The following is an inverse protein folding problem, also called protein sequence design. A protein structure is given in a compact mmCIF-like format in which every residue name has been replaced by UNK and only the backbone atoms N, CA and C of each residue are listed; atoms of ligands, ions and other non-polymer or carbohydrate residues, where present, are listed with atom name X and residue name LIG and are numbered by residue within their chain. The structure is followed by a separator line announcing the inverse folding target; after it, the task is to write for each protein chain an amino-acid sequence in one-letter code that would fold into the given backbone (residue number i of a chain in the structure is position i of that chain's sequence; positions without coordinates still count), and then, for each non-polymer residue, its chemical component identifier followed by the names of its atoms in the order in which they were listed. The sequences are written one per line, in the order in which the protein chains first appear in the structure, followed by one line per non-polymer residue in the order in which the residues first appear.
data_IF_277927268262
#
_entry.id   IF_277927268262
#
_cell.length_a   1.000
_cell.length_b   1.000
_cell.length_c   1.000
_cell.angle_alpha   90.00
_cell.angle_beta   90.00
_cell.angle_gamma   90.00
#
_symmetry.space_group_name_H-M   'P 1'
#
loop_
_entity.id
_entity.type
_entity.pdbx_description
1 polymer ?
#
# COMPACT_ATOMS: atom_id res chain seq x y z
N UNK A 1 2.87 -9.38 31.06
CA UNK A 1 4.30 -9.89 30.61
C UNK A 1 4.96 -9.10 29.08
N UNK A 2 5.59 -8.88 29.43
CA UNK A 2 6.54 -8.02 27.75
C UNK A 2 7.15 -8.89 27.23
N UNK A 3 6.86 -9.61 26.04
CA UNK A 3 7.57 -10.19 25.13
C UNK A 3 8.10 -9.65 23.94
N UNK A 4 9.13 -9.40 24.29
CA UNK A 4 9.97 -8.40 23.70
C UNK A 4 10.51 -9.00 22.75
N UNK A 5 10.15 -8.89 21.60
CA UNK A 5 10.17 -9.32 20.35
C UNK A 5 11.49 -9.54 19.57
N UNK A 6 12.83 -10.44 19.43
CA UNK A 6 13.68 -10.01 19.26
C UNK A 6 14.10 -9.22 18.22
N UNK A 7 15.03 -8.00 18.69
CA UNK A 7 15.55 -7.04 17.87
C UNK A 7 16.07 -7.28 16.40
N UNK A 8 16.53 -8.55 15.98
CA UNK A 8 16.34 -9.41 14.52
C UNK A 8 15.56 -9.57 13.96
N UNK A 9 14.29 -9.66 14.43
CA UNK A 9 13.45 -9.92 13.32
C UNK A 9 13.29 -9.03 12.67
N UNK A 10 13.06 -7.18 13.84
CA UNK A 10 12.22 -6.02 12.80
C UNK A 10 13.88 -5.71 11.97
N UNK A 11 15.09 -5.64 12.23
CA UNK A 11 16.55 -5.25 11.56
C UNK A 11 16.18 -6.52 9.90
N UNK A 12 15.69 -7.85 9.90
CA UNK A 12 15.47 -8.57 8.40
C UNK A 12 13.69 -8.05 8.09
N UNK A 13 13.35 -7.31 8.63
CA UNK A 13 11.99 -7.10 8.43
C UNK A 13 12.73 -5.43 7.32
N UNK A 14 13.22 -4.22 8.02
CA UNK A 14 13.88 -3.59 7.38
C UNK A 14 14.81 -3.62 6.54
N UNK A 15 15.36 -4.96 6.15
CA UNK A 15 16.07 -5.15 4.80
C UNK A 15 15.11 -5.18 3.93
N UNK A 16 14.06 -5.87 3.77
CA UNK A 16 12.91 -6.38 3.04
C UNK A 16 12.32 -5.56 2.74
N UNK A 17 11.97 -4.13 3.40
CA UNK A 17 11.58 -2.97 2.93
C UNK A 17 12.32 -2.30 2.12
N UNK A 18 13.43 -2.30 2.55
CA UNK A 18 14.46 -1.27 1.65
C UNK A 18 14.76 -2.27 0.33
N UNK A 19 14.36 -3.41 0.40
CA UNK A 19 14.79 -3.89 -1.43
C UNK A 19 13.75 -3.62 -1.98
N UNK A 20 12.83 -3.84 -1.43
CA UNK A 20 11.23 -3.69 -2.00
C UNK A 20 11.37 -1.94 -2.33
N UNK A 21 12.05 -0.96 -1.64
CA UNK A 21 11.39 0.31 -1.78
C UNK A 21 12.51 0.48 -3.38
N UNK A 22 13.79 0.17 -3.20
CA UNK A 22 14.51 0.14 -4.58
C UNK A 22 14.16 -0.05 -5.25
N UNK A 23 13.69 -1.42 -5.46
CA UNK A 23 12.74 -2.23 -6.46
C UNK A 23 11.39 -0.99 -7.22
N UNK A 24 10.63 -0.69 -6.82
CA UNK A 24 9.53 0.49 -6.38
C UNK A 24 10.37 1.59 -7.46
N UNK A 25 11.39 1.91 -6.90
CA UNK A 25 12.73 3.00 -7.74
C UNK A 25 12.87 2.81 -8.82
N UNK A 26 13.47 1.71 -9.07
CA UNK A 26 13.93 0.89 -10.34
C UNK A 26 12.46 0.72 -11.62
N UNK A 27 11.19 0.30 -11.08
CA UNK A 27 10.03 0.34 -11.74
C UNK A 27 9.39 1.72 -11.96
N UNK A 28 9.08 2.41 -11.10
CA UNK A 28 8.78 4.05 -11.71
C UNK A 28 9.53 4.80 -12.21
N UNK A 29 10.64 4.86 -12.21
CA UNK A 29 11.84 5.55 -12.43
C UNK A 29 12.78 4.68 -13.35
N UNK A 30 12.70 4.11 -14.88
CA UNK A 30 13.67 3.36 -15.45
C UNK A 30 14.78 3.74 -15.37
N UNK A 31 15.41 3.81 -14.28
CA UNK A 31 16.94 4.10 -14.63
C UNK A 31 17.86 3.06 -15.59
N UNK A 32 16.85 2.13 -15.96
CA UNK A 32 17.40 1.00 -17.14
C UNK A 32 16.82 1.68 -18.71
N UNK A 33 16.06 2.54 -19.01
CA UNK A 33 15.62 3.11 -19.98
C UNK A 33 14.72 2.21 -20.72
N UNK A 34 14.06 1.06 -19.93
CA UNK A 34 12.95 0.36 -20.48
C UNK A 34 11.52 1.04 -20.29
N UNK A 35 11.17 1.56 -20.57
CA UNK A 35 9.68 1.93 -20.68
C UNK A 35 8.93 1.30 -20.63
N UNK A 36 8.52 0.69 -19.47
CA UNK A 36 7.26 -0.12 -19.24
C UNK A 36 5.58 0.50 -19.40
N UNK A 37 5.65 1.60 -19.91
CA UNK A 37 4.99 2.39 -20.57
C UNK A 37 3.48 2.42 -19.35
N UNK A 38 2.36 2.14 -19.80
CA UNK A 38 1.16 1.91 -18.28
C UNK A 38 0.96 1.11 -17.87
N UNK A 39 2.09 -0.21 -17.97
CA UNK A 39 2.42 -1.30 -17.37
C UNK A 39 3.05 -0.82 -15.63
N UNK A 40 3.75 0.03 -16.09
CA UNK A 40 4.35 0.73 -14.92
C UNK A 40 3.55 0.92 -13.39
N UNK A 41 2.91 1.37 -13.73
CA UNK A 41 2.11 1.92 -12.50
C UNK A 41 0.80 0.56 -12.04
N UNK A 42 0.78 -0.32 -12.66
CA UNK A 42 -0.03 -1.16 -12.36
C UNK A 42 1.22 -2.23 -11.72
N UNK A 43 2.47 -2.45 -11.83
CA UNK A 43 3.61 -3.00 -11.21
C UNK A 43 3.55 -1.82 -9.48
N UNK A 44 3.72 -1.15 -10.03
CA UNK A 44 3.88 -0.30 -8.72
C UNK A 44 3.19 -0.40 -7.60
N UNK A 45 2.19 -0.33 -8.13
CA UNK A 45 0.74 -0.56 -7.17
C UNK A 45 0.97 -1.83 -6.69
N UNK A 46 1.75 -2.86 -6.80
CA UNK A 46 1.18 -4.33 -6.68
C UNK A 46 2.69 -4.56 -5.65
N UNK A 47 3.65 -3.72 -5.99
CA UNK A 47 4.62 -3.68 -5.18
C UNK A 47 4.20 -2.74 -3.84
N UNK A 48 3.74 -2.06 -3.93
CA UNK A 48 3.21 -1.08 -2.77
C UNK A 48 2.82 -1.78 -2.29
N UNK A 49 1.31 -2.83 -2.47
CA UNK A 49 0.56 -3.69 -1.54
C UNK A 49 1.21 -4.56 -0.90
N UNK A 50 2.00 -5.13 -1.32
CA UNK A 50 2.84 -6.15 -1.05
C UNK A 50 4.00 -5.61 0.48
N UNK A 51 4.60 -4.04 0.37
CA UNK A 51 5.27 -3.87 1.11
C UNK A 51 4.48 -2.96 2.27
N UNK A 52 3.15 -2.81 2.03
CA UNK A 52 1.56 -2.46 2.96
C UNK A 52 1.97 -3.58 4.09
N UNK A 53 1.47 -4.88 3.37
CA UNK A 53 1.39 -5.73 4.20
C UNK A 53 2.49 -6.62 4.77
N UNK A 54 3.65 -6.55 4.54
CA UNK A 54 4.84 -6.71 5.42
C UNK A 54 4.65 -5.43 6.34
N UNK A 55 4.61 -4.25 6.40
CA UNK A 55 4.22 -3.25 7.01
C UNK A 55 3.86 -3.84 8.29
N UNK A 56 2.39 -3.88 7.81
CA UNK A 56 0.95 -4.18 8.69
C UNK A 56 1.12 -5.76 9.26
N UNK A 57 1.62 -6.28 8.53
CA UNK A 57 1.77 -7.71 9.31
C UNK A 57 3.13 -7.76 10.96
N UNK A 58 3.89 -7.00 10.48
CA UNK A 58 5.01 -6.74 11.54
C UNK A 58 4.88 -5.83 12.38
N UNK A 59 5.10 -4.58 11.69
CA UNK A 59 5.11 -3.46 12.41
C UNK A 59 4.34 -2.86 13.51
N UNK A 60 3.05 -3.05 12.91
CA UNK A 60 1.70 -3.11 13.49
C UNK A 60 0.95 -4.44 14.36
N UNK A 61 2.06 -4.57 14.72
CA UNK A 61 2.25 -6.08 15.34
C UNK A 61 0.97 -6.76 15.20
N UNK A 62 0.50 -6.83 13.53
CA UNK A 62 -1.30 -7.62 13.70
C UNK A 62 -0.29 -8.99 13.66
N UNK A 63 0.28 -9.64 13.52
CA UNK A 63 0.76 -11.14 13.53
C UNK A 63 1.13 -11.17 14.86
N UNK A 64 1.12 -11.03 15.82
CA UNK A 64 1.45 -10.63 17.38
C UNK A 64 0.42 -10.63 18.20
N UNK A 65 -0.64 -9.70 18.20
CA UNK A 65 -1.37 -9.44 18.79
C UNK A 65 -3.08 -10.13 18.60
N UNK A 66 -3.98 -9.79 19.33
CA UNK A 66 -5.13 -10.04 19.28
C UNK A 66 -5.93 -10.01 17.56
N UNK A 67 -6.97 -10.85 17.23
CA UNK A 67 -7.27 -10.73 15.76
C UNK A 67 -8.31 -8.84 15.73
N UNK A 68 -8.25 -8.72 16.64
CA UNK A 68 -9.18 -6.92 17.35
C UNK A 68 -8.57 -6.44 16.26
N UNK A 69 -7.44 -6.45 16.32
CA UNK A 69 -6.45 -5.02 15.53
C UNK A 69 -6.61 -5.46 13.49
N UNK A 70 -6.92 -6.65 13.21
CA UNK A 70 -7.05 -7.09 11.95
C UNK A 70 -8.01 -6.80 11.54
N UNK A 71 -9.32 -6.87 12.54
CA UNK A 71 -10.45 -6.55 12.14
C UNK A 71 -10.78 -4.65 11.82
N UNK A 72 -10.36 -4.00 12.79
CA UNK A 72 -9.96 -2.64 12.93
C UNK A 72 -9.39 -2.18 11.66
N UNK A 73 -8.16 -2.80 10.67
CA UNK A 73 -7.46 -2.96 9.92
C UNK A 73 -8.09 -2.82 8.93
N UNK A 74 -8.96 -3.94 8.87
CA UNK A 74 -9.76 -4.20 7.48
C UNK A 74 -11.07 -2.95 6.89
N UNK A 75 -11.71 -2.80 8.53
CA UNK A 75 -12.91 -1.91 8.35
C UNK A 75 -12.48 -0.45 7.90
N UNK A 76 -11.22 0.06 8.27
CA UNK A 76 -10.54 1.32 8.03
C UNK A 76 -10.52 1.32 6.40
N UNK A 77 -9.68 0.22 5.68
CA UNK A 77 -9.16 0.21 4.55
C UNK A 77 -10.47 -0.19 3.93
N UNK A 78 -11.21 -1.00 4.46
CA UNK A 78 -12.72 -0.71 3.25
C UNK A 78 -13.51 0.28 3.18
N UNK A 79 -13.65 1.20 4.50
CA UNK A 79 -14.11 2.47 4.35
C UNK A 79 -13.25 3.78 3.49
N UNK A 80 -12.53 3.23 3.82
CA UNK A 80 -11.10 4.49 2.77
C UNK A 80 -11.82 3.83 1.66
N UNK A 81 -11.88 3.12 1.20
CA UNK A 81 -11.86 2.55 -0.70
C UNK A 81 -13.66 3.01 -0.78
N UNK A 82 -14.30 2.35 0.27
CA UNK A 82 -15.87 3.17 0.26
C UNK A 82 -15.71 4.43 -0.14
N UNK A 83 -15.65 5.24 0.30
CA UNK A 83 -15.09 7.35 0.18
C UNK A 83 -14.69 7.24 -0.74
N UNK A 84 -13.73 6.71 -1.35
CA UNK A 84 -12.49 6.98 -2.50
C UNK A 84 -13.22 6.55 -3.63
N UNK A 85 -14.19 5.79 -3.66
CA UNK A 85 -15.26 5.11 -4.48
C UNK A 85 -16.51 6.88 -4.68
N UNK A 86 -16.85 6.48 -4.11
CA UNK A 86 -17.93 7.60 -3.70
C UNK A 86 -17.28 9.01 -4.45
N UNK A 87 -16.13 9.43 -3.73
CA UNK A 87 -15.56 10.69 -3.96
C UNK A 87 -15.54 10.73 -5.96
N UNK A 88 -15.01 9.74 -6.35
CA UNK A 88 -14.54 9.52 -7.73
C UNK A 88 -15.90 10.01 -8.31
N UNK A 89 -17.00 8.84 -7.53
CA UNK A 89 -17.99 9.18 -8.69
C UNK A 89 -18.46 10.51 -8.56
N UNK A 90 -18.59 11.23 -7.83
CA UNK A 90 -18.95 12.40 -7.35
C UNK A 90 -18.46 13.36 -8.24
N UNK A 91 -17.10 13.43 -8.74
CA UNK A 91 -15.96 14.27 -9.24
C UNK A 91 -16.26 13.71 -11.07
N UNK A 92 -16.22 12.72 -11.39
CA UNK A 92 -17.44 12.24 -12.39
C UNK A 92 -18.83 12.65 -13.03
N UNK A 93 -19.49 12.75 -11.99
CA UNK A 93 -20.81 13.46 -12.80
C UNK A 93 -20.76 14.98 -12.30
N UNK A 94 -19.50 15.41 -11.66
CA UNK A 94 -19.48 17.07 -12.21
C UNK A 94 -18.95 17.38 -13.50
N UNK A 95 -17.98 16.50 -13.84
CA UNK A 95 -17.31 16.93 -15.17
C UNK A 95 -18.53 16.64 -16.12
N UNK A 96 -19.23 15.55 -15.98
CA UNK A 96 -21.20 15.11 -17.15
C UNK A 96 -21.25 16.70 -17.29
N UNK A 97 -21.46 17.38 -16.31
CA UNK A 97 -22.51 18.94 -15.98
C UNK A 97 -21.82 19.89 -16.57
N UNK A 98 -20.47 20.08 -16.50
CA UNK A 98 -19.54 20.71 -17.27
C UNK A 98 -19.54 21.22 -18.47
N UNK A 99 -19.96 20.24 -19.22
CA UNK A 99 -19.99 20.32 -20.85
C UNK A 99 -21.25 20.48 -21.57
N UNK A 100 -22.24 21.71 -21.25
CA UNK A 100 -23.31 22.05 -21.73
C UNK A 100 -22.79 23.00 -23.00
N UNK A 101 -21.89 23.04 -23.81
CA UNK A 101 -21.34 23.77 -24.77
C UNK A 101 -20.83 23.10 -25.88
#
# INVERSE_FOLDING_TARGET
MAHVIPAKSYFNVLMVLFVLTVLTVLVARPVSGIDLGIFSDAIAFLIATVKATFVAAIFMGLKYQKKLHTVCLVSGVFFLLLLFLVSKIDIASRVLEQSTL
#
